data_IF_804454845308
#
_entry.id   IF_804454845308
#
_cell.length_a   1.000
_cell.length_b   1.000
_cell.length_c   1.000
_cell.angle_alpha   90.00
_cell.angle_beta   90.00
_cell.angle_gamma   90.00
#
_symmetry.space_group_name_H-M   'P 1'
#
loop_
_entity.id
_entity.type
_entity.pdbx_description
1 polymer ?
#
# COMPACT_ATOMS: atom_id res chain seq x y z
N UNK A 1 -18.63 -43.31 34.11
CA UNK A 1 -17.06 -42.83 33.39
C UNK A 1 -17.47 -42.26 32.29
N UNK A 2 -18.87 -41.67 32.23
CA UNK A 2 -18.95 -40.90 30.79
C UNK A 2 -18.97 -39.33 30.77
N UNK A 3 -18.37 -38.54 32.17
CA UNK A 3 -18.56 -37.68 32.32
C UNK A 3 -17.40 -36.95 31.80
N UNK A 4 -15.95 -37.58 32.28
CA UNK A 4 -14.60 -37.49 31.75
C UNK A 4 -14.36 -37.34 30.22
N UNK A 5 -14.77 -37.94 29.54
CA UNK A 5 -14.56 -38.42 28.13
C UNK A 5 -15.48 -36.97 27.55
N UNK A 6 -16.86 -36.52 27.86
CA UNK A 6 -17.00 -35.57 26.98
C UNK A 6 -16.47 -34.01 27.98
N UNK A 7 -15.35 -34.03 29.07
CA UNK A 7 -14.66 -32.68 29.24
C UNK A 7 -13.31 -32.84 28.00
N UNK A 8 -12.87 -33.68 28.26
CA UNK A 8 -11.69 -33.85 27.51
C UNK A 8 -11.63 -33.60 26.01
N UNK A 9 -12.79 -34.20 25.24
CA UNK A 9 -13.24 -33.07 24.04
C UNK A 9 -13.53 -31.92 24.18
N UNK A 10 -14.20 -31.91 25.03
CA UNK A 10 -14.59 -29.91 25.34
C UNK A 10 -13.75 -29.24 24.70
N UNK A 11 -12.53 -29.58 26.01
CA UNK A 11 -10.97 -29.01 26.11
C UNK A 11 -9.85 -29.02 25.16
N UNK A 12 -10.11 -30.14 24.35
CA UNK A 12 -9.21 -30.30 23.00
C UNK A 12 -10.07 -29.42 21.39
N UNK A 13 -11.68 -29.18 21.74
CA UNK A 13 -12.48 -28.37 20.48
C UNK A 13 -12.11 -27.49 21.19
N UNK A 14 -11.98 -26.83 22.55
CA UNK A 14 -11.73 -25.31 22.60
C UNK A 14 -10.21 -24.87 22.24
N UNK A 15 -9.30 -25.71 22.43
CA UNK A 15 -7.91 -25.22 22.05
C UNK A 15 -7.74 -25.48 20.28
N UNK A 16 -8.19 -26.38 19.78
CA UNK A 16 -8.55 -26.01 18.27
C UNK A 16 -9.07 -24.93 17.54
N UNK A 17 -10.25 -24.19 18.41
CA UNK A 17 -11.13 -23.27 17.96
C UNK A 17 -10.56 -22.26 18.16
N UNK A 18 -10.17 -20.95 17.77
CA UNK A 18 -9.99 -19.42 17.57
C UNK A 18 -8.51 -19.07 17.99
N UNK A 19 -7.67 -19.32 18.22
CA UNK A 19 -6.54 -18.65 17.56
C UNK A 19 -6.81 -18.57 15.72
N UNK A 20 -7.46 -17.38 15.84
CA UNK A 20 -7.60 -17.08 14.34
C UNK A 20 -6.43 -16.87 14.02
N UNK A 21 -6.08 -18.22 12.42
CA UNK A 21 -4.47 -18.07 12.00
C UNK A 21 -4.65 -16.49 11.64
N UNK A 22 -3.84 -15.81 12.01
CA UNK A 22 -3.38 -14.52 11.66
C UNK A 22 -2.09 -14.57 10.71
N UNK A 23 -2.45 -14.08 9.30
CA UNK A 23 -1.57 -13.81 8.58
C UNK A 23 -0.24 -13.95 8.99
N UNK A 24 0.47 -14.39 9.03
CA UNK A 24 2.25 -14.36 9.22
C UNK A 24 2.82 -13.58 8.23
N UNK A 25 3.88 -12.44 8.22
CA UNK A 25 4.08 -11.92 7.38
C UNK A 25 5.41 -12.39 6.88
N UNK A 26 5.11 -12.94 5.25
CA UNK A 26 6.21 -13.96 4.75
C UNK A 26 7.42 -13.32 5.26
N UNK A 27 7.95 -13.90 5.10
CA UNK A 27 9.63 -13.91 5.66
C UNK A 27 10.77 -12.77 4.51
N UNK A 28 10.54 -13.06 3.44
CA UNK A 28 10.86 -12.26 1.92
C UNK A 28 10.52 -10.97 2.00
N UNK A 29 9.08 -10.62 2.67
CA UNK A 29 8.77 -8.95 2.51
C UNK A 29 9.51 -7.70 3.13
N UNK A 30 9.79 -7.97 4.36
CA UNK A 30 10.86 -6.68 5.08
C UNK A 30 12.20 -6.83 3.89
N UNK A 31 12.98 -7.48 3.46
CA UNK A 31 14.00 -7.16 2.67
C UNK A 31 13.46 -7.00 1.05
N UNK A 32 12.28 -7.02 1.12
CA UNK A 32 11.51 -7.21 -0.72
C UNK A 32 11.49 -5.60 -0.19
N UNK A 33 10.98 -5.09 0.46
CA UNK A 33 10.04 -3.71 1.04
C UNK A 33 11.70 -2.74 0.91
N UNK A 34 12.21 -3.56 2.08
CA UNK A 34 13.93 -2.60 2.01
C UNK A 34 14.30 -1.87 0.72
N UNK A 35 14.45 -3.10 -0.25
CA UNK A 35 14.62 -2.79 -1.53
C UNK A 35 13.94 -1.60 -2.34
N UNK A 36 12.59 -2.07 -2.67
CA UNK A 36 11.57 -0.95 -3.17
C UNK A 36 12.11 0.12 -2.29
N UNK A 37 12.20 0.17 -0.64
CA UNK A 37 12.58 2.16 -0.22
C UNK A 37 13.44 2.52 -0.86
N UNK A 38 14.68 1.62 -0.61
CA UNK A 38 16.12 2.16 -1.57
C UNK A 38 15.99 2.86 -2.54
N UNK A 39 15.10 2.41 -3.49
CA UNK A 39 14.93 2.81 -4.93
C UNK A 39 14.21 4.00 -4.77
N UNK A 40 12.43 4.13 -4.14
CA UNK A 40 11.87 4.87 -4.50
C UNK A 40 12.88 6.53 -3.58
N UNK A 41 13.20 6.42 -2.39
CA UNK A 41 13.94 7.16 -0.96
C UNK A 41 15.44 7.96 -1.72
N UNK A 42 15.55 7.30 -3.23
CA UNK A 42 17.15 7.46 -3.49
C UNK A 42 16.88 8.86 -4.17
N UNK A 43 16.29 9.62 -4.37
CA UNK A 43 16.12 11.17 -4.75
C UNK A 43 15.50 11.66 -3.81
N UNK A 44 14.97 11.92 -2.72
CA UNK A 44 14.03 12.19 -1.65
C UNK A 44 14.81 12.49 -0.58
N UNK A 45 14.27 13.70 0.55
CA UNK A 45 14.69 13.81 1.82
C UNK A 45 15.12 12.69 2.82
N UNK A 46 14.61 11.36 2.43
CA UNK A 46 14.55 10.41 3.38
C UNK A 46 16.04 9.48 3.02
N UNK A 47 16.26 9.72 1.72
CA UNK A 47 17.68 9.16 1.43
C UNK A 47 19.22 9.36 2.85
N UNK A 48 19.52 8.37 3.35
CA UNK A 48 20.19 7.95 4.18
C UNK A 48 19.69 8.12 5.45
N UNK A 49 18.18 8.59 5.73
CA UNK A 49 17.95 8.91 7.42
C UNK A 49 17.67 7.13 7.83
N UNK A 50 18.43 6.86 8.88
CA UNK A 50 17.65 5.37 9.54
C UNK A 50 16.16 5.26 9.32
N UNK A 51 16.24 3.81 9.03
CA UNK A 51 14.99 3.40 9.32
C UNK A 51 14.70 3.13 10.65
N UNK A 52 13.64 2.91 11.57
CA UNK A 52 12.97 2.83 12.85
C UNK A 52 13.04 1.27 12.69
N UNK A 53 13.61 0.33 14.10
CA UNK A 53 13.90 -0.76 14.06
C UNK A 53 12.69 -1.94 13.74
N UNK A 54 11.75 -1.09 14.27
CA UNK A 54 10.18 -1.91 13.92
C UNK A 54 9.55 -1.28 12.42
N UNK A 55 9.86 -0.76 11.65
CA UNK A 55 9.50 -0.62 10.63
C UNK A 55 8.72 -1.31 10.04
N UNK A 56 8.86 -2.41 9.51
CA UNK A 56 7.92 -3.54 8.60
C UNK A 56 7.64 -4.21 9.69
N UNK A 57 7.49 -4.07 10.60
CA UNK A 57 6.56 -5.07 11.44
C UNK A 57 5.31 -4.04 12.05
N UNK A 58 5.87 -2.97 11.84
CA UNK A 58 4.41 -1.43 12.19
C UNK A 58 3.81 -1.56 10.89
N UNK A 59 4.61 -1.81 9.94
CA UNK A 59 3.78 -1.38 8.72
C UNK A 59 2.80 -2.89 8.49
N UNK A 60 3.25 -4.14 8.69
CA UNK A 60 2.77 -5.06 8.71
C UNK A 60 1.51 -5.31 9.60
N UNK A 61 1.49 -4.54 10.80
CA UNK A 61 0.67 -4.69 11.76
C UNK A 61 -0.40 -3.53 10.99
N UNK A 62 -0.34 -2.91 10.56
CA UNK A 62 -1.01 -1.53 10.28
C UNK A 62 -2.11 -2.42 8.92
N UNK A 63 -1.24 -2.62 7.89
CA UNK A 63 -2.05 -3.57 6.59
C UNK A 63 -2.87 -4.88 7.16
N UNK A 64 -3.18 -5.61 8.43
CA UNK A 64 -3.53 -6.29 8.92
C UNK A 64 -4.47 -5.48 9.30
N UNK A 65 -4.69 -4.11 10.24
CA UNK A 65 -5.63 -3.77 10.85
C UNK A 65 -6.28 -3.08 9.98
N UNK A 66 -5.85 -2.31 8.57
CA UNK A 66 -6.88 -2.03 7.57
C UNK A 66 -7.34 -3.00 7.29
N UNK A 67 -6.96 -4.09 6.64
CA UNK A 67 -7.48 -5.56 5.56
C UNK A 67 -8.86 -5.77 6.62
N UNK A 68 -8.83 -5.80 7.89
CA UNK A 68 -9.56 -6.05 9.14
C UNK A 68 -10.99 -5.22 9.00
N UNK A 69 -10.28 -4.41 8.70
CA UNK A 69 -11.02 -3.34 9.01
C UNK A 69 -12.28 -3.27 7.47
N UNK A 70 -11.47 -2.61 6.13
CA UNK A 70 -11.94 -2.62 5.15
C UNK A 70 -13.13 -4.05 4.71
N UNK A 71 -12.13 -4.99 4.37
CA UNK A 71 -12.76 -6.29 3.47
C UNK A 71 -13.17 -7.13 4.28
N UNK A 72 -12.89 -7.05 5.77
CA UNK A 72 -12.98 -8.30 6.69
C UNK A 72 -12.14 -9.56 6.01
N UNK A 73 -11.18 -9.66 5.67
CA UNK A 73 -10.64 -10.67 5.23
C UNK A 73 -9.06 -9.93 6.07
N UNK A 74 -7.85 -11.33 6.18
CA UNK A 74 -6.39 -11.03 6.48
C UNK A 74 -5.45 -11.55 5.65
N UNK A 75 -6.20 -11.88 4.13
CA UNK A 75 -4.99 -12.07 3.20
C UNK A 75 -4.60 -10.30 2.72
N UNK A 76 -3.18 -10.10 2.49
CA UNK A 76 -2.97 -8.89 2.71
C UNK A 76 -2.08 -9.11 1.47
N UNK A 77 -2.16 -7.72 0.40
CA UNK A 77 -0.95 -7.97 -0.76
C UNK A 77 0.21 -6.92 -0.30
N UNK A 78 1.39 -7.45 -1.25
CA UNK A 78 2.88 -6.94 -1.17
C UNK A 78 2.70 -5.15 -1.14
N UNK A 79 1.69 -4.74 -1.85
CA UNK A 79 1.36 -3.05 -2.65
C UNK A 79 1.02 -2.51 -0.85
N UNK A 80 -0.31 -3.39 -0.29
CA UNK A 80 -0.53 -3.06 0.63
C UNK A 80 0.25 -2.70 1.79
N UNK A 81 1.06 -3.94 2.12
CA UNK A 81 2.26 -3.76 3.05
C UNK A 81 3.41 -2.37 3.06
N UNK A 82 3.64 -2.82 1.77
CA UNK A 82 4.74 -1.51 1.01
C UNK A 82 3.95 0.03 1.22
N UNK A 83 2.70 0.15 1.24
CA UNK A 83 1.93 1.38 1.20
C UNK A 83 1.90 1.25 2.71
N UNK A 84 1.82 0.71 3.96
CA UNK A 84 1.94 1.07 5.18
C UNK A 84 3.10 1.34 5.61
N UNK A 85 4.44 0.46 5.42
CA UNK A 85 5.40 0.67 5.75
C UNK A 85 5.71 1.76 5.19
N UNK A 86 5.82 2.36 4.31
CA UNK A 86 5.66 4.17 3.52
C UNK A 86 5.37 4.81 4.21
N UNK A 87 3.98 4.83 4.65
CA UNK A 87 2.93 5.25 5.62
C UNK A 87 3.64 5.78 7.29
N UNK A 88 4.05 4.70 7.69
CA UNK A 88 4.78 4.36 8.81
C UNK A 88 6.23 5.14 8.62
N UNK A 89 6.82 5.01 7.58
CA UNK A 89 8.11 5.39 7.41
C UNK A 89 7.86 7.46 7.41
N UNK A 90 7.29 8.07 6.83
CA UNK A 90 7.05 8.97 6.19
C UNK A 90 6.03 10.15 7.21
N UNK A 91 4.99 9.47 7.80
CA UNK A 91 4.02 10.06 8.32
C UNK A 91 3.72 9.70 10.05
N UNK A 92 4.53 8.64 10.30
CA UNK A 92 4.33 7.89 11.67
C UNK A 92 3.15 7.34 11.55
N UNK A 93 2.99 5.97 12.37
CA UNK A 93 1.76 5.12 12.35
C UNK A 93 1.61 4.46 13.79
N UNK A 94 2.31 5.11 15.34
CA UNK A 94 2.11 4.91 16.44
C UNK A 94 0.51 5.05 16.93
N UNK A 95 0.16 4.13 18.01
CA UNK A 95 -1.37 4.28 18.06
C UNK A 95 -1.97 3.83 17.04
N UNK A 96 -2.09 2.84 16.05
CA UNK A 96 -2.72 2.94 15.23
C UNK A 96 -3.38 4.32 14.26
N UNK A 97 -2.34 5.32 14.26
CA UNK A 97 -2.58 6.55 12.98
C UNK A 97 -1.56 5.88 12.11
N UNK A 98 -2.06 7.21 11.36
CA UNK A 98 -0.94 7.70 10.27
C UNK A 98 -1.09 9.48 10.13
N UNK A 99 -0.12 9.98 10.20
CA UNK A 99 0.26 11.43 11.13
C UNK A 99 -0.54 11.73 12.12
N UNK A 100 -0.73 11.24 13.27
CA UNK A 100 -1.86 11.11 14.15
C UNK A 100 -3.30 11.09 13.95
N UNK A 101 -3.57 11.16 12.53
CA UNK A 101 -5.21 10.63 11.74
C UNK A 101 -5.27 9.11 12.33
N UNK A 102 -6.33 8.37 12.86
CA UNK A 102 -6.53 7.28 13.35
C UNK A 102 -6.80 6.25 11.33
N UNK A 103 -6.64 5.05 11.66
CA UNK A 103 -6.44 4.72 10.31
C UNK A 103 -8.19 4.28 10.19
N UNK A 104 -8.75 4.42 11.08
CA UNK A 104 -10.29 4.17 10.58
C UNK A 104 -10.88 5.16 10.36
N UNK A 105 -10.59 6.26 10.23
CA UNK A 105 -10.81 7.24 10.03
C UNK A 105 -10.09 7.79 8.20
N UNK A 106 -8.90 7.50 8.31
CA UNK A 106 -8.99 7.36 6.80
C UNK A 106 -9.44 6.70 6.08
N UNK A 107 -9.88 4.94 6.42
CA UNK A 107 -10.81 4.19 5.69
C UNK A 107 -12.45 4.86 5.34
N UNK A 108 -12.47 5.52 6.17
CA UNK A 108 -13.77 6.02 5.85
C UNK A 108 -13.75 7.42 4.93
N UNK A 109 -12.53 8.13 4.47
CA UNK A 109 -12.56 9.11 3.69
C UNK A 109 -12.67 8.20 2.55
N UNK A 110 -11.67 7.27 2.36
CA UNK A 110 -11.74 6.84 1.28
C UNK A 110 -12.81 6.24 0.75
N UNK A 111 -13.45 5.61 1.60
CA UNK A 111 -15.16 5.15 1.13
C UNK A 111 -15.98 6.33 0.56
N UNK A 112 -16.19 7.31 1.51
CA UNK A 112 -16.57 8.31 1.08
C UNK A 112 -16.31 9.23 -0.08
N UNK A 113 -15.33 9.09 -0.38
CA UNK A 113 -14.32 9.52 -1.72
C UNK A 113 -15.01 8.66 -2.77
N UNK A 114 -15.09 7.13 -2.97
CA UNK A 114 -15.29 6.44 -3.67
C UNK A 114 -17.14 6.81 -3.77
N UNK A 115 -17.94 6.54 -2.98
CA UNK A 115 -19.42 6.93 -2.94
C UNK A 115 -19.62 8.02 -3.92
N UNK A 116 -18.71 9.53 -3.53
CA UNK A 116 -18.73 10.53 -3.81
C UNK A 116 -18.70 10.20 -5.55
N UNK A 117 -17.72 9.61 -5.83
CA UNK A 117 -16.87 9.75 -7.19
C UNK A 117 -18.26 8.33 -8.09
N UNK A 118 -19.00 7.91 -7.34
CA UNK A 118 -20.02 6.66 -7.98
C UNK A 118 -19.56 5.57 -8.14
N UNK A 119 -18.48 5.29 -7.30
CA UNK A 119 -17.80 4.10 -7.12
C UNK A 119 -16.48 3.62 -6.96
N UNK A 120 -16.18 2.40 -7.16
CA UNK A 120 -14.18 1.72 -7.71
C UNK A 120 -13.56 2.44 -8.94
N UNK A 121 -14.41 2.19 -10.01
CA UNK A 121 -13.79 3.09 -11.61
C UNK A 121 -13.57 4.09 -11.74
N UNK A 122 -15.25 4.87 -11.36
CA UNK A 122 -15.25 6.49 -11.30
C UNK A 122 -14.25 7.31 -10.02
N UNK A 123 -14.00 6.14 -9.24
CA UNK A 123 -12.94 6.95 -8.12
C UNK A 123 -11.60 7.04 -8.79
N UNK A 124 -11.12 5.96 -9.57
CA UNK A 124 -9.76 5.65 -9.88
C UNK A 124 -9.41 6.77 -11.38
N UNK A 125 -10.69 6.23 -12.16
CA UNK A 125 -10.19 7.21 -13.25
C UNK A 125 -10.23 9.07 -12.99
N UNK A 126 -11.18 9.09 -11.64
CA UNK A 126 -10.82 10.87 -11.38
C UNK A 126 -9.56 10.84 -10.88
N UNK A 127 -8.88 9.77 -9.87
CA UNK A 127 -7.33 10.02 -9.93
C UNK A 127 -6.55 10.15 -10.60
N UNK A 128 -6.72 9.14 -11.67
CA UNK A 128 -5.51 9.23 -13.04
C UNK A 128 -5.75 10.62 -13.89
N UNK A 129 -7.10 11.69 -13.76
CA UNK A 129 -7.48 12.44 -14.17
C UNK A 129 -6.78 13.89 -13.73
N UNK A 130 -6.65 13.68 -12.14
CA UNK A 130 -6.29 14.32 -11.17
C UNK A 130 -4.75 13.94 -11.53
N UNK A 131 -3.95 13.03 -11.68
CA UNK A 131 -2.72 13.16 -11.76
C UNK A 131 -2.20 13.25 -13.06
N UNK A 132 -2.63 13.61 -14.40
CA UNK A 132 -2.57 14.20 -15.37
C UNK A 132 -2.66 15.79 -15.34
N UNK A 133 -4.04 16.69 -14.29
CA UNK A 133 -3.91 17.90 -14.24
C UNK A 133 -2.71 18.69 -13.12
N UNK A 134 -2.05 17.87 -12.36
CA UNK A 134 -1.36 18.43 -11.12
C UNK A 134 -0.07 17.57 -12.14
N UNK A 135 0.13 17.01 -12.81
CA UNK A 135 1.40 16.76 -13.53
C UNK A 135 1.95 17.93 -14.34
N UNK A 136 0.55 18.28 -15.14
CA UNK A 136 0.89 19.60 -16.16
C UNK A 136 1.21 20.74 -14.96
N UNK A 137 0.88 20.66 -14.04
CA UNK A 137 1.47 21.86 -13.07
C UNK A 137 3.09 21.48 -12.42
N UNK A 138 3.43 20.53 -12.51
CA UNK A 138 4.36 19.99 -12.12
C UNK A 138 5.79 20.33 -13.15
N UNK A 139 6.88 20.25 -12.65
CA UNK A 139 7.48 20.50 -14.05
C UNK A 139 9.69 19.64 -13.46
N UNK A 140 10.44 19.13 -14.63
CA UNK A 140 10.91 18.14 -14.58
C UNK A 140 11.13 16.38 -14.57
N UNK A 141 11.61 15.89 -13.75
CA UNK A 141 10.92 14.47 -13.42
C UNK A 141 10.05 14.10 -13.42
N UNK A 142 9.48 15.15 -12.26
CA UNK A 142 8.11 14.30 -11.79
C UNK A 142 6.93 14.47 -13.05
N UNK A 143 7.21 15.54 -13.84
CA UNK A 143 5.74 16.32 -14.53
C UNK A 143 5.62 15.31 -15.76
N UNK A 144 7.23 15.01 -15.61
CA UNK A 144 7.46 13.26 -16.87
C UNK A 144 6.22 12.11 -16.73
N UNK A 145 7.00 11.44 -15.06
CA UNK A 145 6.15 10.73 -14.37
C UNK A 145 4.88 10.58 -14.27
N UNK A 146 4.40 11.42 -13.69
CA UNK A 146 2.61 12.23 -13.65
C UNK A 146 2.00 11.79 -15.14
N UNK A 147 2.74 12.32 -16.22
CA UNK A 147 2.25 12.06 -17.76
C UNK A 147 1.94 10.27 -17.70
N UNK A 148 3.58 10.05 -17.72
CA UNK A 148 3.59 8.29 -18.55
C UNK A 148 2.66 7.57 -17.25
N UNK A 149 2.56 7.91 -15.86
CA UNK A 149 1.98 7.07 -15.25
C UNK A 149 0.41 6.79 -15.67
N UNK A 150 -0.31 8.43 -15.61
CA UNK A 150 -1.31 8.05 -15.72
C UNK A 150 -1.69 7.72 -17.21
N UNK A 151 -1.32 7.27 -18.48
CA UNK A 151 -1.22 6.77 -19.66
C UNK A 151 -1.17 5.78 -19.11
N UNK A 152 -0.11 4.59 -18.09
CA UNK A 152 0.11 3.76 -18.17
C UNK A 152 -0.77 2.89 -17.30
N UNK A 153 -1.47 3.44 -16.13
CA UNK A 153 -2.44 2.92 -15.29
C UNK A 153 -3.76 3.19 -15.87
N UNK A 154 -3.98 4.27 -17.14
CA UNK A 154 -5.04 4.02 -17.60
C UNK A 154 -5.47 2.69 -18.43
N UNK A 155 -4.25 2.41 -19.42
CA UNK A 155 -4.57 1.17 -20.28
C UNK A 155 -4.06 0.25 -19.45
N UNK A 156 -3.97 -0.58 -18.17
CA UNK A 156 -4.27 -1.06 -17.73
C UNK A 156 -5.66 -0.44 -16.75
N UNK A 157 -6.27 0.58 -16.91
CA UNK A 157 -7.46 0.68 -15.80
C UNK A 157 -8.58 -0.55 -15.32
N UNK A 158 -8.74 -1.76 -15.81
CA UNK A 158 -9.41 -2.72 -14.80
C UNK A 158 -8.68 -3.66 -13.99
N UNK A 159 -7.47 -3.73 -13.52
CA UNK A 159 -6.71 -4.52 -12.47
C UNK A 159 -7.08 -3.53 -11.24
N UNK A 160 -6.85 -2.84 -10.83
CA UNK A 160 -7.30 -1.95 -9.50
C UNK A 160 -8.37 -1.69 -9.28
N UNK A 161 -8.95 -1.20 -9.84
CA UNK A 161 -10.52 -0.78 -9.60
C UNK A 161 -11.39 -2.55 -9.37
N UNK A 162 -10.57 -3.43 -10.62
CA UNK A 162 -11.41 -4.71 -9.99
C UNK A 162 -11.20 -5.33 -8.55
N UNK A 163 -9.76 -5.02 -7.89
CA UNK A 163 -9.75 -5.67 -6.77
C UNK A 163 -9.56 -4.60 -5.52
N UNK A 164 -10.84 -4.59 -4.99
CA UNK A 164 -11.14 -3.99 -3.71
C UNK A 164 -10.18 -3.40 -2.77
N UNK A 165 -9.37 -4.37 -2.35
CA UNK A 165 -8.07 -3.87 -1.59
C UNK A 165 -7.02 -3.14 -2.07
N UNK A 166 -6.66 -3.28 -3.83
CA UNK A 166 -5.26 -2.57 -4.39
C UNK A 166 -6.33 -1.12 -4.91
N UNK A 167 -7.66 -1.20 -4.80
CA UNK A 167 -8.29 0.25 -5.18
C UNK A 167 -8.66 1.18 -3.83
N UNK A 168 -8.70 0.00 -2.89
CA UNK A 168 -8.35 1.18 -1.47
C UNK A 168 -7.44 1.75 -0.95
N UNK A 169 -6.33 0.66 -1.01
CA UNK A 169 -4.67 1.93 -1.00
C UNK A 169 -4.17 2.85 -1.83
N UNK A 170 -4.22 2.34 -3.40
CA UNK A 170 -4.31 3.56 -4.46
C UNK A 170 -5.07 5.07 -4.19
N UNK A 171 -5.94 4.82 -3.65
CA UNK A 171 -7.26 6.23 -2.85
C UNK A 171 -6.48 6.67 -2.05
N UNK A 172 -6.12 5.81 -0.44
CA UNK A 172 -5.38 6.34 0.18
C UNK A 172 -4.49 6.94 -0.21
N UNK A 173 -3.50 6.62 -1.16
CA UNK A 173 -2.12 7.30 -1.50
C UNK A 173 -2.47 8.24 -2.11
N UNK A 174 -4.07 8.57 -3.33
CA UNK A 174 -4.38 9.85 -3.54
C UNK A 174 -4.77 10.76 -2.79
N UNK A 175 -5.34 9.82 -1.38
CA UNK A 175 -5.89 11.72 -0.43
C UNK A 175 -4.45 12.07 0.31
N UNK A 176 -3.21 10.66 0.56
CA UNK A 176 -2.01 11.45 1.32
C UNK A 176 -1.31 12.30 0.02
N UNK A 177 -1.55 12.39 -0.88
CA UNK A 177 -0.85 13.15 -2.58
C UNK A 177 -1.88 14.20 -2.20
N UNK A 178 -3.01 14.34 -2.27
CA UNK A 178 -3.37 16.06 -2.40
C UNK A 178 -3.22 16.70 -0.66
N UNK A 179 -2.63 16.00 0.18
CA UNK A 179 -2.35 17.15 1.54
C UNK A 179 -0.82 17.56 1.42
N UNK A 180 -0.16 17.03 0.25
CA UNK A 180 1.36 17.30 0.03
C UNK A 180 1.44 18.86 -0.12
N UNK A 181 2.14 19.65 0.58
CA UNK A 181 2.00 21.03 0.29
C UNK A 181 2.92 21.37 -1.00
N UNK A 182 4.01 20.70 -1.95
CA UNK A 182 4.43 21.00 -3.25
C UNK A 182 3.42 20.51 -4.21
N UNK A 183 3.70 20.86 -5.31
CA UNK A 183 3.24 20.04 -6.91
C UNK A 183 4.11 18.58 -6.77
N UNK A 184 4.99 19.01 -7.06
CA UNK A 184 5.93 18.01 -6.92
C UNK A 184 6.21 16.84 -5.85
N UNK A 185 5.35 17.44 -4.66
CA UNK A 185 5.18 16.09 -3.33
C UNK A 185 4.09 15.46 -4.07
N UNK A 186 2.96 16.20 -4.80
CA UNK A 186 1.85 15.34 -4.64
C UNK A 186 1.97 14.78 -5.89
N UNK A 187 2.53 14.88 -7.07
CA UNK A 187 2.77 14.01 -7.86
C UNK A 187 3.95 12.44 -7.27
N UNK A 188 4.64 12.97 -6.76
CA UNK A 188 6.10 11.88 -6.56
C UNK A 188 4.95 11.34 -5.12
N UNK A 189 4.29 11.58 -4.28
CA UNK A 189 3.73 10.93 -3.66
C UNK A 189 2.63 9.64 -4.31
N UNK A 190 1.15 10.12 -5.34
CA UNK A 190 0.63 9.56 -6.22
C UNK A 190 1.66 8.51 -6.48
N UNK A 191 2.78 8.46 -7.20
CA UNK A 191 3.57 7.66 -8.28
C UNK A 191 3.84 6.46 -7.29
N UNK A 192 4.43 6.94 -6.10
CA UNK A 192 4.86 5.89 -4.81
C UNK A 192 3.16 5.21 -4.85
N UNK A 193 2.53 5.53 -4.21
CA UNK A 193 1.01 4.62 -4.06
C UNK A 193 0.73 3.82 -5.36
N UNK A 194 0.48 5.04 -6.58
CA UNK A 194 0.09 3.62 -8.17
C UNK A 194 1.07 3.08 -8.24
N UNK A 195 2.54 2.95 -8.09
CA UNK A 195 3.62 1.72 -8.00
C UNK A 195 2.98 0.72 -7.32
N UNK A 196 2.83 0.88 -6.20
CA UNK A 196 2.09 0.10 -4.51
C UNK A 196 0.94 -1.08 -5.71
N UNK A 197 0.01 0.26 -5.99
CA UNK A 197 -1.03 -0.45 -6.42
C UNK A 197 -0.95 -1.43 -7.68
N UNK A 198 -0.47 -0.93 -8.59
CA UNK A 198 -0.36 -1.16 -9.97
C UNK A 198 0.89 -2.45 -9.93
N UNK A 199 2.03 -2.64 -9.03
CA UNK A 199 2.96 -2.87 -9.15
C UNK A 199 4.25 -2.82 -10.57
N UNK A 200 3.78 -1.89 -11.35
CA UNK A 200 4.62 -0.67 -12.17
C UNK A 200 4.24 0.81 -11.92
N UNK A 201 5.19 1.23 -12.23
CA UNK A 201 5.39 2.86 -12.11
C UNK A 201 6.11 3.43 -12.56
N UNK A 202 6.06 4.82 -13.06
CA UNK A 202 7.73 5.82 -12.87
C UNK A 202 7.33 6.52 -11.79
N UNK A 203 8.85 6.31 -11.15
CA UNK A 203 9.34 7.20 -10.56
C UNK A 203 10.36 8.25 -10.79
N UNK A 204 9.96 9.64 -10.94
CA UNK A 204 10.99 10.35 -11.52
C UNK A 204 11.13 9.52 -13.16
N UNK A 205 12.42 10.07 -13.59
CA UNK A 205 12.76 9.43 -14.53
C UNK A 205 12.75 8.04 -14.98
N UNK A 206 12.32 6.99 -14.13
CA UNK A 206 12.45 5.72 -13.92
C UNK A 206 11.30 5.20 -13.83
N UNK A 207 10.93 3.87 -14.90
CA UNK A 207 9.65 2.81 -14.84
C UNK A 207 10.09 1.82 -13.70
N UNK A 208 9.66 1.13 -13.05
CA UNK A 208 10.11 0.25 -11.92
C UNK A 208 8.59 -0.59 -12.08
N UNK A 209 8.89 -1.92 -11.94
CA UNK A 209 8.45 -3.04 -12.18
C UNK A 209 8.31 -3.84 -10.81
N UNK A 210 7.70 -3.78 -9.85
CA UNK A 210 7.62 -4.83 -8.70
C UNK A 210 6.63 -5.87 -8.50
N UNK A 211 5.96 -6.16 -9.42
CA UNK A 211 4.90 -7.04 -9.45
C UNK A 211 5.66 -8.23 -9.25
N UNK A 212 6.85 -8.56 -8.87
CA UNK A 212 7.44 -9.97 -8.97
C UNK A 212 8.45 -10.04 -7.81
N UNK A 213 8.96 -9.13 -6.94
CA UNK A 213 9.69 -8.65 -6.00
C UNK A 213 9.51 -9.60 -4.55
N UNK A 214 8.31 -9.59 -4.09
CA UNK A 214 8.19 -10.39 -2.87
C UNK A 214 7.78 -11.88 -3.17
N UNK A 215 7.57 -12.73 -4.30
CA UNK A 215 7.77 -14.09 -4.85
C UNK A 215 9.41 -14.61 -5.05
N UNK A 216 10.61 -13.84 -4.44
CA UNK A 216 11.89 -14.28 -4.46
C UNK A 216 12.31 -14.89 -3.06
N UNK A 217 12.15 -16.51 -3.07
CA UNK A 217 12.21 -16.75 -1.70
C UNK A 217 13.71 -16.62 -1.26
N UNK A 218 14.74 -17.23 -2.31
CA UNK A 218 16.04 -17.33 -2.31
C UNK A 218 17.17 -16.44 -2.64
N UNK A 219 17.15 -15.41 -3.08
CA UNK A 219 17.89 -14.39 -3.96
C UNK A 219 17.70 -13.29 -3.37
N UNK A 220 18.57 -11.96 -3.36
CA UNK A 220 18.57 -10.58 -3.67
C UNK A 220 17.21 -10.33 -4.33
N UNK A 221 16.26 -9.07 -3.42
CA UNK A 221 14.87 -8.80 -4.16
C UNK A 221 15.70 -7.88 -5.75
N UNK A 222 14.74 -7.87 -6.96
CA UNK A 222 15.50 -7.33 -8.22
C UNK A 222 14.11 -6.58 -8.42
N UNK A 223 14.08 -5.18 -9.05
CA UNK A 223 13.12 -4.00 -8.92
C UNK A 223 13.59 -4.06 -10.56
N UNK A 224 12.69 -4.44 -11.47
CA UNK A 224 12.83 -4.34 -12.70
C UNK A 224 12.56 -3.60 -13.66
N UNK A 225 13.01 -2.87 -14.62
CA UNK A 225 12.44 -2.02 -15.64
C UNK A 225 11.24 -1.94 -16.22
N UNK A 226 10.44 -1.39 -15.87
CA UNK A 226 8.87 -1.61 -17.16
C UNK A 226 9.36 -2.44 -17.98
N UNK A 227 8.26 -3.09 -18.78
CA UNK A 227 8.45 -3.59 -20.13
C UNK A 227 7.44 -2.74 -21.12
#
# INVERSE_FOLDING_TARGET
>A
MAGIRAAIVAVVVMVCAMGAAHAQMPAEWPKAAGAVLDIIEKDSPLMGKPRAHNLYARGWDMARKWRLHNNRNTEITFGEYLSWVQICRTMGCEHDTMGGKPYRTAAAEVKAEKSRAGGQDPAAEAAYRWTESVGAQASGASAKAAKANAELWRKNGNEVAGDFATSNIFMLGWLIAQQQPSIEGKVDTLARYGLFAHGVGWIGDRCLDISRIASILDGEPKIEACK
#
